data_IF_398345075859
#
_entry.id   IF_398345075859
#
_cell.length_a   1.000
_cell.length_b   1.000
_cell.length_c   1.000
_cell.angle_alpha   90.00
_cell.angle_beta   90.00
_cell.angle_gamma   90.00
#
_symmetry.space_group_name_H-M   'P 1'
#
loop_
_entity.id
_entity.type
_entity.pdbx_description
1 polymer ?
#
# COMPACT_ATOMS: atom_id res chain seq x y z
N UNK A 1 -45.66 56.92 -43.46
CA UNK A 1 -44.08 56.51 -44.00
C UNK A 1 -44.49 55.21 -42.69
N UNK A 2 -44.54 54.05 -42.96
CA UNK A 2 -44.64 53.13 -42.69
C UNK A 2 -43.06 52.57 -42.29
N UNK A 3 -42.29 52.99 -41.32
CA UNK A 3 -41.02 52.22 -40.70
C UNK A 3 -41.41 50.66 -41.10
N UNK A 4 -40.81 50.42 -42.09
CA UNK A 4 -40.63 48.72 -42.23
C UNK A 4 -39.77 48.05 -40.74
N UNK A 5 -40.74 47.77 -40.45
CA UNK A 5 -40.48 46.73 -38.97
C UNK A 5 -39.27 45.41 -38.91
N UNK A 6 -38.70 45.07 -40.02
CA UNK A 6 -37.82 44.44 -40.12
C UNK A 6 -36.32 45.19 -40.15
N UNK A 7 -36.66 46.27 -40.44
CA UNK A 7 -35.41 47.81 -40.87
C UNK A 7 -35.00 47.82 -39.64
N UNK A 8 -36.38 48.06 -38.78
CA UNK A 8 -35.59 48.16 -37.42
C UNK A 8 -35.00 47.37 -36.28
N UNK A 9 -35.84 46.11 -36.56
CA UNK A 9 -35.20 45.11 -35.94
C UNK A 9 -33.87 44.48 -36.72
N UNK A 10 -33.92 44.58 -37.55
CA UNK A 10 -32.23 44.86 -38.71
C UNK A 10 -31.24 46.00 -37.38
N UNK A 11 -31.47 47.08 -37.31
CA UNK A 11 -30.81 48.10 -36.54
C UNK A 11 -30.31 47.62 -35.17
N UNK A 12 -31.29 47.00 -34.14
CA UNK A 12 -31.29 46.75 -33.27
C UNK A 12 -30.60 45.45 -33.18
N UNK A 13 -30.31 44.62 -34.06
CA UNK A 13 -29.38 43.39 -34.04
C UNK A 13 -28.14 43.39 -34.37
N UNK A 14 -27.73 44.91 -34.55
CA UNK A 14 -26.48 45.28 -35.00
C UNK A 14 -25.42 45.02 -34.01
N UNK A 15 -24.08 44.15 -34.46
CA UNK A 15 -23.25 44.00 -33.07
C UNK A 15 -23.18 42.84 -32.86
N UNK A 16 -24.14 41.90 -33.46
CA UNK A 16 -24.68 40.48 -32.76
C UNK A 16 -23.86 39.75 -33.35
N UNK A 17 -22.59 38.35 -32.40
CA UNK A 17 -21.92 38.10 -33.44
C UNK A 17 -22.60 36.58 -33.33
N UNK A 18 -23.03 36.10 -34.86
CA UNK A 18 -23.64 34.68 -34.67
C UNK A 18 -23.52 33.67 -33.93
N UNK A 19 -23.76 32.84 -33.16
CA UNK A 19 -22.98 31.63 -32.45
C UNK A 19 -22.83 30.43 -33.45
N UNK A 20 -21.99 30.19 -33.77
CA UNK A 20 -21.41 28.93 -34.70
C UNK A 20 -21.55 27.74 -34.26
N UNK A 21 -21.90 27.31 -33.14
CA UNK A 21 -21.86 25.95 -32.86
C UNK A 21 -23.08 25.89 -31.73
N UNK A 22 -23.82 25.04 -32.40
CA UNK A 22 -25.43 24.72 -31.69
C UNK A 22 -25.34 23.60 -30.58
N UNK A 23 -24.13 23.11 -29.94
CA UNK A 23 -24.36 21.84 -29.79
C UNK A 23 -23.65 21.89 -28.53
N UNK A 24 -24.46 21.55 -27.16
CA UNK A 24 -23.57 21.73 -26.22
C UNK A 24 -22.62 20.77 -25.82
N UNK A 25 -21.73 20.89 -24.67
CA UNK A 25 -20.60 19.82 -24.96
C UNK A 25 -21.34 19.10 -23.70
N UNK A 26 -21.33 17.91 -23.65
CA UNK A 26 -22.26 16.64 -22.53
C UNK A 26 -21.49 16.07 -21.95
N UNK A 27 -20.17 16.80 -21.60
CA UNK A 27 -19.07 15.97 -20.87
C UNK A 27 -18.21 14.32 -20.95
N UNK A 28 -17.71 13.78 -19.90
CA UNK A 28 -16.79 12.72 -20.61
C UNK A 28 -17.91 11.48 -20.89
N UNK A 29 -17.85 11.31 -21.35
CA UNK A 29 -19.05 9.78 -22.34
C UNK A 29 -19.01 9.00 -20.80
N UNK A 30 -20.31 8.41 -20.91
CA UNK A 30 -20.49 7.58 -19.66
C UNK A 30 -19.75 6.51 -19.98
N UNK A 31 -19.28 5.65 -18.71
CA UNK A 31 -17.92 4.57 -18.79
C UNK A 31 -19.06 3.27 -18.97
N UNK A 32 -18.70 2.38 -20.05
CA UNK A 32 -19.45 1.44 -20.33
C UNK A 32 -19.22 0.33 -19.45
N UNK A 33 -20.68 -0.19 -18.83
CA UNK A 33 -21.00 -0.49 -17.97
C UNK A 33 -20.56 -2.51 -18.38
N UNK A 34 -20.37 -2.50 -19.46
CA UNK A 34 -20.07 -3.60 -19.76
C UNK A 34 -18.38 -3.85 -19.83
N UNK A 35 -17.54 -3.02 -20.61
CA UNK A 35 -16.34 -2.84 -19.61
C UNK A 35 -15.87 -3.01 -18.01
N UNK A 36 -16.77 -2.02 -17.61
CA UNK A 36 -16.86 -2.66 -16.13
C UNK A 36 -16.68 -3.79 -15.30
N UNK A 37 -17.68 -4.42 -16.14
CA UNK A 37 -17.94 -5.89 -15.46
C UNK A 37 -17.29 -6.78 -15.93
N UNK A 38 -16.58 -6.58 -17.29
CA UNK A 38 -15.76 -7.81 -17.68
C UNK A 38 -14.48 -7.13 -16.61
N UNK A 39 -13.76 -5.85 -16.49
CA UNK A 39 -12.99 -5.74 -15.45
C UNK A 39 -12.89 -6.81 -13.99
N UNK A 40 -14.66 -6.54 -13.64
CA UNK A 40 -14.75 -7.11 -12.43
C UNK A 40 -14.34 -8.39 -12.22
N UNK A 41 -15.16 -9.27 -13.53
CA UNK A 41 -15.10 -10.83 -13.92
C UNK A 41 -13.13 -10.95 -13.23
N UNK A 42 -12.70 -10.41 -14.61
CA UNK A 42 -11.12 -11.14 -14.37
C UNK A 42 -10.48 -10.29 -13.08
N UNK A 43 -11.30 -9.18 -11.77
CA UNK A 43 -10.66 -9.71 -10.95
C UNK A 43 -10.81 -10.82 -9.80
N UNK A 44 -12.16 -10.91 -10.01
CA UNK A 44 -12.80 -12.18 -9.72
C UNK A 44 -11.92 -13.52 -9.63
N UNK A 45 -11.51 -13.72 -10.82
CA UNK A 45 -10.72 -14.86 -10.95
C UNK A 45 -9.63 -14.25 -10.68
N UNK A 46 -9.42 -14.29 -9.29
CA UNK A 46 -8.17 -14.85 -8.58
C UNK A 46 -7.51 -16.58 -9.61
N UNK A 47 -6.19 -15.85 -9.65
CA UNK A 47 -5.50 -17.59 -9.63
C UNK A 47 -5.57 -18.09 -8.38
N UNK A 48 -6.58 -19.53 -8.35
CA UNK A 48 -6.40 -20.08 -7.24
C UNK A 48 -4.83 -20.60 -6.63
N UNK A 49 -3.92 -20.10 -6.97
CA UNK A 49 -2.75 -20.25 -6.29
C UNK A 49 -2.71 -20.74 -4.82
N UNK A 50 -2.79 -21.50 -4.00
CA UNK A 50 -2.44 -21.97 -2.70
C UNK A 50 -0.78 -21.11 -2.53
N UNK A 51 -0.66 -20.29 -2.58
CA UNK A 51 0.60 -19.22 -1.79
C UNK A 51 0.92 -20.49 -0.81
N UNK A 52 1.93 -21.51 -0.23
CA UNK A 52 2.25 -22.23 0.17
C UNK A 52 3.71 -21.02 0.87
N UNK A 53 3.44 -20.30 1.92
CA UNK A 53 4.01 -19.26 2.57
C UNK A 53 4.46 -19.82 3.70
N UNK A 54 3.71 -21.03 4.39
CA UNK A 54 4.59 -21.83 5.44
C UNK A 54 4.10 -20.47 6.64
N UNK A 55 3.60 -19.66 6.75
CA UNK A 55 3.14 -18.35 7.77
C UNK A 55 1.51 -18.95 8.50
N UNK A 56 1.74 -19.17 9.50
CA UNK A 56 0.70 -19.78 10.51
C UNK A 56 -0.29 -18.75 11.30
N UNK A 57 -1.52 -18.55 10.90
CA UNK A 57 -2.58 -17.87 11.42
C UNK A 57 -3.32 -18.36 12.34
N UNK A 58 -3.51 -19.50 12.75
CA UNK A 58 -3.69 -20.54 13.77
C UNK A 58 -3.45 -20.17 15.41
N UNK A 59 -1.95 -19.26 15.44
CA UNK A 59 -1.58 -18.99 16.54
C UNK A 59 -1.00 -17.27 16.60
N UNK A 60 -2.01 -16.34 16.50
CA UNK A 60 -1.09 -14.99 16.52
C UNK A 60 -1.09 -14.70 17.94
N UNK A 61 0.34 -13.78 18.02
CA UNK A 61 0.47 -13.17 18.88
C UNK A 61 0.04 -12.15 19.31
N UNK A 62 -1.08 -12.24 20.09
CA UNK A 62 -1.69 -10.45 20.55
C UNK A 62 -1.06 -9.42 21.31
N UNK A 63 -0.90 -8.43 20.48
CA UNK A 63 -0.05 -6.82 20.88
C UNK A 63 -0.89 -5.60 21.13
N UNK A 64 -1.10 -4.79 22.15
CA UNK A 64 -1.78 -3.80 22.37
C UNK A 64 -1.13 -2.60 20.64
N UNK A 65 -1.84 -1.81 20.46
CA UNK A 65 -2.11 -0.59 19.55
C UNK A 65 -0.54 -0.39 19.73
N UNK A 66 -0.16 0.61 21.29
CA UNK A 66 1.01 1.40 21.58
C UNK A 66 2.19 0.22 21.35
N UNK A 67 1.92 -1.09 21.85
CA UNK A 67 3.04 -1.65 22.49
C UNK A 67 4.31 -2.05 21.44
N UNK A 68 5.59 -1.55 21.54
CA UNK A 68 6.63 -1.63 21.00
C UNK A 68 6.71 -3.15 20.62
N UNK A 69 7.48 -3.21 19.70
CA UNK A 69 7.98 -4.72 18.91
C UNK A 69 8.99 -4.54 18.60
N UNK A 70 9.61 -5.97 18.74
CA UNK A 70 11.35 -5.76 19.14
C UNK A 70 11.18 -7.86 18.63
N UNK A 71 12.29 -8.38 18.22
CA UNK A 71 12.23 -9.85 17.93
C UNK A 71 13.76 -9.92 17.30
N UNK A 72 14.60 -10.62 17.37
CA UNK A 72 15.80 -10.79 17.03
C UNK A 72 15.66 -12.58 16.38
N UNK A 73 16.36 -12.87 15.28
CA UNK A 73 17.34 -14.63 15.58
C UNK A 73 18.20 -14.65 16.02
N UNK A 74 18.01 -16.40 16.46
CA UNK A 74 19.29 -16.44 17.25
C UNK A 74 20.72 -16.37 16.09
N UNK A 75 21.79 -15.71 17.56
CA UNK A 75 23.47 -15.03 15.90
C UNK A 75 22.74 -13.84 15.63
N UNK A 76 21.99 -13.16 15.34
CA UNK A 76 21.90 -11.83 14.77
C UNK A 76 22.44 -11.21 16.11
N UNK A 77 23.39 -9.96 16.14
CA UNK A 77 24.50 -9.22 16.65
C UNK A 77 23.61 -8.16 17.05
N UNK A 78 23.95 -8.04 19.05
CA UNK A 78 22.53 -7.13 19.40
C UNK A 78 23.15 -5.77 18.87
N UNK A 79 24.45 -5.63 18.73
CA UNK A 79 25.13 -3.97 17.71
C UNK A 79 24.15 -3.82 16.95
N UNK A 80 23.47 -4.55 15.95
CA UNK A 80 22.76 -4.36 14.50
C UNK A 80 21.23 -4.10 14.97
N UNK A 81 20.93 -4.60 16.00
CA UNK A 81 19.50 -4.65 16.15
C UNK A 81 19.20 -3.33 17.05
N UNK A 82 20.27 -2.70 17.86
CA UNK A 82 20.40 -1.16 18.45
C UNK A 82 20.46 -0.45 17.39
N UNK A 83 21.53 -0.69 16.54
CA UNK A 83 21.40 0.25 15.13
C UNK A 83 19.99 0.78 13.93
N UNK A 84 19.40 -0.64 13.93
CA UNK A 84 18.04 -1.12 13.49
C UNK A 84 17.03 0.06 14.42
N UNK A 85 17.15 -0.08 15.31
CA UNK A 85 15.72 0.45 16.40
C UNK A 85 16.42 2.02 16.91
N UNK A 86 17.40 2.84 16.45
CA UNK A 86 17.96 3.49 16.29
C UNK A 86 17.22 4.90 14.84
N UNK A 87 17.35 3.60 13.94
CA UNK A 87 17.15 4.09 12.87
C UNK A 87 18.32 4.72 11.84
N UNK A 88 19.29 4.00 12.43
CA UNK A 88 20.48 4.04 12.02
C UNK A 88 20.66 3.08 10.74
N UNK A 89 20.61 2.28 10.38
CA UNK A 89 20.17 1.65 8.84
C UNK A 89 18.90 1.94 7.81
N UNK A 90 19.46 2.38 6.67
CA UNK A 90 18.85 3.50 6.10
C UNK A 90 17.70 2.15 5.56
N UNK A 91 16.26 2.33 5.17
CA UNK A 91 15.46 1.20 5.00
C UNK A 91 15.35 1.60 3.56
N UNK A 92 15.21 0.78 1.90
CA UNK A 92 15.51 1.14 0.47
C UNK A 92 14.10 0.74 0.17
N UNK A 93 13.35 -0.05 1.05
CA UNK A 93 11.87 -0.09 0.68
C UNK A 93 10.90 0.12 1.70
N UNK A 94 9.35 -0.05 1.43
CA UNK A 94 8.42 0.31 2.38
C UNK A 94 7.17 0.14 1.51
N UNK A 95 6.04 -1.22 2.42
CA UNK A 95 5.40 -1.41 2.51
C UNK A 95 4.18 -0.67 3.46
N UNK A 96 2.93 -0.46 3.04
CA UNK A 96 2.16 -0.20 3.33
C UNK A 96 0.62 -1.03 3.70
N UNK A 97 0.85 -1.41 4.91
CA UNK A 97 -0.84 -2.47 4.95
C UNK A 97 -1.80 -1.77 5.77
N UNK A 98 -1.92 -0.39 6.08
CA UNK A 98 -3.04 0.04 7.16
C UNK A 98 -4.21 -0.46 5.97
N UNK A 99 -5.55 -0.53 6.49
CA UNK A 99 -6.62 -0.64 6.46
C UNK A 99 -6.91 -1.73 5.49
N UNK A 100 -5.74 -2.40 5.19
CA UNK A 100 -6.01 -4.12 4.48
C UNK A 100 -7.07 -5.18 5.20
N UNK A 101 -7.49 -6.37 4.79
CA UNK A 101 -7.76 -7.32 4.96
C UNK A 101 -6.52 -8.20 5.82
N UNK A 102 -6.69 -8.99 6.69
CA UNK A 102 -5.29 -9.94 7.14
C UNK A 102 -5.03 -10.55 6.16
N UNK A 103 -5.74 -11.30 5.20
CA UNK A 103 -5.55 -11.66 3.81
C UNK A 103 -4.59 -11.37 2.80
N UNK A 104 -5.15 -9.94 2.68
CA UNK A 104 -4.65 -9.19 1.37
C UNK A 104 -3.50 -8.64 2.22
N UNK A 105 -2.93 -8.71 3.72
CA UNK A 105 -1.98 -8.45 3.91
C UNK A 105 -0.81 -8.98 3.78
N UNK A 106 -1.37 -10.20 4.73
CA UNK A 106 -0.32 -11.73 4.35
C UNK A 106 0.37 -11.75 2.76
N UNK A 107 -0.61 -11.90 1.76
CA UNK A 107 -0.21 -11.78 0.25
C UNK A 107 1.07 -10.87 -0.08
N UNK A 108 0.36 -9.45 0.18
CA UNK A 108 1.48 -8.43 -0.46
C UNK A 108 2.01 -8.51 0.70
N UNK A 109 2.54 -8.20 1.94
CA UNK A 109 3.85 -8.91 2.90
C UNK A 109 4.42 -9.86 2.04
N UNK A 110 4.08 -11.60 1.84
CA UNK A 110 4.89 -12.24 1.30
C UNK A 110 5.68 -11.60 -0.09
N UNK A 111 4.68 -10.85 -0.78
CA UNK A 111 5.51 -10.63 -2.12
C UNK A 111 6.09 -9.70 -2.15
N UNK A 112 6.20 -8.55 -1.75
CA UNK A 112 6.90 -7.60 -1.02
C UNK A 112 8.72 -8.01 -0.10
N UNK A 113 8.42 -8.84 0.78
CA UNK A 113 9.41 -9.17 1.11
C UNK A 113 10.57 -10.50 0.11
N UNK A 114 9.62 -11.54 -0.50
CA UNK A 114 10.17 -12.20 -1.75
C UNK A 114 10.77 -10.88 -2.48
N UNK A 115 9.92 -9.83 -3.16
CA UNK A 115 10.82 -8.90 -4.00
C UNK A 115 12.27 -8.01 -3.39
N UNK A 116 12.12 -7.57 -2.07
CA UNK A 116 12.94 -6.88 -1.36
C UNK A 116 14.12 -8.19 -1.42
N UNK A 117 14.17 -9.03 -1.12
CA UNK A 117 14.99 -10.48 -0.92
C UNK A 117 16.27 -10.65 -2.68
N UNK A 118 15.17 -10.45 -3.33
CA UNK A 118 15.76 -10.73 -4.96
C UNK A 118 16.62 -9.62 -5.05
N UNK A 119 16.57 -8.10 -4.80
CA UNK A 119 17.02 -6.75 -5.15
C UNK A 119 18.10 -6.76 -3.72
N UNK A 120 17.76 -7.65 -3.07
CA UNK A 120 19.39 -7.73 -1.68
C UNK A 120 19.38 -6.46 -0.95
N UNK A 121 17.53 -6.14 -0.72
CA UNK A 121 17.78 -5.06 0.03
C UNK A 121 17.58 -5.82 1.63
N UNK A 122 18.42 -5.08 2.28
CA UNK A 122 19.20 -5.27 3.65
C UNK A 122 17.92 -5.18 4.92
N UNK A 123 17.58 -4.08 4.66
CA UNK A 123 16.55 -3.08 5.23
C UNK A 123 15.05 -2.62 5.04
N UNK A 124 13.97 -2.56 5.38
CA UNK A 124 12.70 -2.35 4.91
C UNK A 124 11.91 -1.83 5.90
N UNK A 125 10.66 -1.05 5.94
CA UNK A 125 10.12 -0.41 6.41
C UNK A 125 8.79 -1.15 5.96
N UNK A 126 7.67 -1.77 7.16
CA UNK A 126 6.35 -2.59 7.09
C UNK A 126 5.56 -1.51 8.09
N UNK A 127 4.64 -0.78 7.43
CA UNK A 127 3.53 0.10 8.05
C UNK A 127 1.90 -0.63 8.15
N UNK A 128 1.90 -1.49 9.19
CA UNK A 128 0.67 -1.56 10.05
C UNK A 128 -0.60 -1.08 10.24
N UNK A 129 -0.22 0.33 10.66
CA UNK A 129 -0.60 0.86 11.34
C UNK A 129 -0.98 1.09 12.87
N UNK A 130 -1.56 1.97 13.66
CA UNK A 130 -1.76 1.63 14.99
C UNK A 130 -3.24 1.68 15.00
N UNK A 131 -3.40 0.39 15.03
CA UNK A 131 -5.02 -0.15 15.06
C UNK A 131 -5.91 0.40 16.46
N UNK A 132 -6.15 1.40 16.65
CA UNK A 132 -7.39 2.12 17.54
C UNK A 132 -8.27 2.42 16.81
N UNK A 133 -9.40 1.02 16.62
CA UNK A 133 -10.70 0.88 16.36
C UNK A 133 -11.82 1.63 17.34
N UNK A 134 -12.10 2.81 17.62
CA UNK A 134 -13.24 3.00 18.32
C UNK A 134 -14.43 1.88 18.50
N UNK A 135 -14.61 0.89 17.52
CA UNK A 135 -15.85 -0.13 17.41
C UNK A 135 -15.44 -1.30 18.18
N UNK A 136 -13.99 -1.64 19.15
CA UNK A 136 -13.30 -2.32 20.11
C UNK A 136 -12.69 -3.82 18.72
N UNK A 137 -12.45 -3.29 18.27
CA UNK A 137 -12.09 -4.18 17.01
C UNK A 137 -10.71 -4.83 17.47
N UNK A 138 -9.90 -5.85 17.89
CA UNK A 138 -8.52 -5.89 17.97
C UNK A 138 -7.79 -5.35 16.87
N UNK A 139 -6.92 -5.21 17.08
CA UNK A 139 -5.81 -4.76 16.21
C UNK A 139 -4.69 -5.67 15.28
N UNK A 140 -6.00 -6.47 14.38
CA UNK A 140 -5.92 -7.59 14.04
C UNK A 140 -4.23 -7.58 13.10
N UNK A 141 -4.25 -6.53 11.81
CA UNK A 141 -3.01 -6.85 11.18
C UNK A 141 -1.20 -6.35 12.16
N UNK A 142 -1.16 -5.89 13.16
CA UNK A 142 -0.25 -5.73 14.27
C UNK A 142 0.27 -7.23 14.74
N UNK A 143 -0.44 -7.66 15.37
CA UNK A 143 -0.50 -9.05 15.78
C UNK A 143 -0.13 -9.87 14.85
N UNK A 144 -0.76 -10.12 13.71
CA UNK A 144 -0.54 -10.57 12.51
C UNK A 144 0.95 -10.47 12.43
N UNK A 145 1.54 -9.41 12.09
CA UNK A 145 2.59 -9.07 11.09
C UNK A 145 3.51 -9.06 12.14
N UNK A 146 3.51 -8.98 13.22
CA UNK A 146 4.24 -9.74 14.34
C UNK A 146 4.83 -11.25 14.08
N UNK A 147 3.57 -11.97 14.40
CA UNK A 147 3.91 -13.41 14.13
C UNK A 147 4.42 -13.83 12.99
N UNK A 148 4.00 -13.16 12.20
CA UNK A 148 4.32 -13.81 10.30
C UNK A 148 5.83 -13.06 10.17
N UNK A 149 6.37 -12.09 10.26
CA UNK A 149 7.60 -12.35 10.59
C UNK A 149 8.83 -12.43 11.36
N UNK A 150 8.42 -13.05 12.04
CA UNK A 150 9.15 -13.71 13.07
C UNK A 150 9.43 -15.60 12.60
N UNK A 151 8.25 -16.12 11.51
CA UNK A 151 7.77 -16.99 10.95
C UNK A 151 8.76 -17.38 9.23
N UNK A 152 8.86 -16.08 8.44
CA UNK A 152 9.94 -15.73 7.73
C UNK A 152 10.92 -16.09 7.74
N UNK A 153 11.51 -16.87 6.55
CA UNK A 153 12.79 -17.42 6.89
C UNK A 153 13.72 -16.15 6.38
N UNK A 154 13.54 -15.30 5.38
CA UNK A 154 14.76 -14.52 5.34
C UNK A 154 14.48 -13.38 6.71
N UNK A 155 13.89 -13.24 6.63
CA UNK A 155 13.94 -12.27 8.38
C UNK A 155 14.81 -12.43 9.04
N UNK A 156 16.08 -11.44 9.57
CA UNK A 156 16.53 -11.90 10.47
C UNK A 156 15.93 -11.02 12.17
N UNK A 157 15.72 -9.62 11.53
CA UNK A 157 15.45 -9.10 13.33
C UNK A 157 13.98 -8.20 12.76
N UNK A 158 13.39 -7.84 13.62
CA UNK A 158 12.87 -6.13 13.27
C UNK A 158 12.38 -5.34 14.54
N UNK A 159 11.93 -4.24 15.07
CA UNK A 159 12.01 -3.37 15.87
C UNK A 159 10.43 -2.61 15.02
N UNK A 160 10.00 -2.21 15.98
CA UNK A 160 9.21 -0.48 15.75
C UNK A 160 10.00 0.81 15.36
N UNK A 161 9.67 1.30 14.42
CA UNK A 161 10.48 2.91 13.82
C UNK A 161 9.90 3.58 14.86
N UNK A 162 11.36 4.30 14.79
CA UNK A 162 10.99 5.39 15.22
C UNK A 162 9.82 6.48 15.22
N UNK A 163 9.35 7.68 15.84
CA UNK A 163 8.31 8.53 15.57
C UNK A 163 8.13 9.09 14.60
N UNK A 164 9.58 9.18 14.28
CA UNK A 164 9.21 9.89 12.66
C UNK A 164 9.06 9.27 11.50
N UNK A 165 9.39 7.89 11.23
CA UNK A 165 8.93 6.47 10.26
C UNK A 165 7.49 6.08 10.58
N UNK A 166 6.81 6.57 12.47
CA UNK A 166 5.90 5.61 11.93
C UNK A 166 5.42 4.88 13.16
N UNK A 167 6.29 5.15 14.43
CA UNK A 167 6.59 4.78 15.80
C UNK A 167 5.92 3.58 16.02
N UNK A 168 4.98 2.63 16.67
CA UNK A 168 4.26 1.57 17.44
C UNK A 168 3.71 1.10 15.80
N UNK A 169 2.74 1.99 15.25
CA UNK A 169 2.40 1.95 13.87
C UNK A 169 3.08 0.67 12.37
N UNK A 170 4.06 1.24 12.53
CA UNK A 170 5.70 0.99 11.75
C UNK A 170 6.46 0.12 12.35
N UNK A 171 6.87 -1.11 11.20
CA UNK A 171 8.79 -1.69 11.96
C UNK A 171 9.74 -1.52 10.92
N UNK A 172 10.56 -1.78 10.87
CA UNK A 172 11.94 -1.81 10.58
C UNK A 172 12.28 -3.32 10.66
N UNK A 173 12.57 -4.06 9.45
CA UNK A 173 12.67 -5.43 8.98
C UNK A 173 14.18 -5.30 8.73
N UNK A 174 15.08 -6.41 8.87
CA UNK A 174 16.39 -6.69 8.42
C UNK A 174 16.12 -7.71 8.18
N UNK A 175 16.62 -7.67 6.77
CA UNK A 175 16.72 -9.25 6.03
C UNK A 175 17.89 -9.86 5.51
N UNK A 176 17.77 -11.16 5.51
CA UNK A 176 19.23 -11.73 4.75
C UNK A 176 19.67 -11.46 3.53
N UNK A 177 21.08 -11.40 3.60
CA UNK A 177 21.61 -10.77 2.52
C UNK A 177 21.77 -12.48 1.90
N UNK A 178 21.32 -12.14 0.52
CA UNK A 178 21.58 -13.57 -0.81
C UNK A 178 22.76 -13.09 -0.68
N UNK A 179 23.41 -13.92 -0.81
CA UNK A 179 25.12 -13.48 -1.95
C UNK A 179 24.85 -14.32 -3.06
N UNK A 180 24.22 -13.78 -3.75
CA UNK A 180 24.44 -14.51 -5.42
C UNK A 180 25.52 -14.54 -5.84
N UNK A 181 25.94 -15.90 -5.89
CA UNK A 181 27.15 -16.36 -6.29
C UNK A 181 27.54 -15.89 -7.63
N UNK A 182 28.92 -15.23 -7.50
CA UNK A 182 29.54 -14.54 -8.68
C UNK A 182 29.48 -12.94 -9.16
N UNK A 183 29.68 -12.37 -7.79
CA UNK A 183 29.52 -10.48 -7.68
C UNK A 183 30.93 -10.05 -7.09
N UNK A 184 31.80 -11.58 -6.80
CA UNK A 184 33.17 -11.07 -5.98
C UNK A 184 34.46 -11.55 -7.17
N UNK A 185 33.65 -11.66 -8.37
CA UNK A 185 34.85 -11.27 -9.76
C UNK A 185 35.42 -9.99 -10.05
#
# INVERSE_FOLDING_TARGET
>A
MQDDDFSLFKNEIRGVKPIKHDRADTGKPKTDRAQLAKLRQNAIVRSNATIIDGLSDQFVIDVGPEDQLHWARDGVQESQMRKLKLGQISFDGSLDLHGMTVEKARETLWEFLGEATRLEVRCVRVTHGKAVRLDGKKPMIKSHVNTWLRQHAQVLGFCSCQAKHGGAGAVYVMLKRTMMEGRDE
#
